data_IF_934524707083
#
_entry.id   IF_934524707083
#
_cell.length_a   1.000
_cell.length_b   1.000
_cell.length_c   1.000
_cell.angle_alpha   90.00
_cell.angle_beta   90.00
_cell.angle_gamma   90.00
#
_symmetry.space_group_name_H-M   'P 1'
#
loop_
_entity.id
_entity.type
_entity.pdbx_description
1 polymer ?
#
# COMPACT_ATOMS: atom_id res chain seq x y z
N UNK A 1 0.19 -17.39 9.39
CA UNK A 1 0.58 -17.16 8.09
C UNK A 1 1.89 -16.25 7.91
N UNK A 2 3.47 -16.54 7.69
CA UNK A 2 3.86 -15.52 7.22
C UNK A 2 3.95 -15.16 5.96
N UNK A 3 3.59 -13.91 5.66
CA UNK A 3 3.33 -13.32 4.58
C UNK A 3 4.91 -13.04 3.84
N UNK A 4 5.32 -13.32 2.60
CA UNK A 4 6.44 -12.78 1.84
C UNK A 4 6.15 -11.36 1.23
N UNK A 5 6.70 -10.36 1.16
CA UNK A 5 6.70 -9.11 0.68
C UNK A 5 7.55 -9.57 -0.87
N UNK A 6 8.32 -10.21 -1.10
CA UNK A 6 8.90 -10.66 -1.86
C UNK A 6 8.27 -10.19 -3.74
N UNK A 7 7.15 -10.72 -3.89
CA UNK A 7 6.23 -10.86 -5.01
C UNK A 7 6.19 -9.49 -5.25
N UNK A 8 5.95 -8.36 -4.70
CA UNK A 8 5.74 -7.08 -4.63
C UNK A 8 6.90 -5.96 -4.61
N UNK A 9 7.71 -6.64 -4.24
CA UNK A 9 9.43 -5.93 -3.99
C UNK A 9 9.88 -6.41 -5.63
N UNK A 10 9.62 -7.59 -6.43
CA UNK A 10 9.81 -7.60 -7.70
C UNK A 10 9.14 -7.02 -8.71
N UNK A 11 7.89 -7.11 -8.46
CA UNK A 11 7.29 -6.32 -9.20
C UNK A 11 7.10 -4.65 -9.05
N UNK A 12 7.63 -4.13 -8.09
CA UNK A 12 8.70 -2.74 -8.05
C UNK A 12 9.76 -2.60 -8.52
N UNK A 13 10.87 -3.52 -8.31
CA UNK A 13 11.70 -3.36 -9.16
C UNK A 13 11.68 -3.79 -10.83
N UNK A 14 10.87 -4.54 -11.27
CA UNK A 14 10.68 -4.54 -12.46
C UNK A 14 10.11 -2.99 -13.32
N UNK A 15 9.01 -2.85 -12.32
CA UNK A 15 8.90 -0.77 -12.61
C UNK A 15 9.51 -0.04 -12.92
N UNK A 16 10.75 -0.20 -11.64
CA UNK A 16 12.11 0.89 -11.64
C UNK A 16 13.21 0.29 -12.78
N UNK A 17 13.22 -0.98 -13.16
CA UNK A 17 13.74 -1.11 -14.53
C UNK A 17 13.73 -0.36 -15.48
N UNK A 18 12.70 0.02 -15.89
CA UNK A 18 12.23 1.01 -16.61
C UNK A 18 13.54 2.58 -16.31
N UNK A 19 13.58 2.73 -15.42
CA UNK A 19 14.28 4.12 -15.36
C UNK A 19 15.95 4.50 -15.71
N UNK A 20 15.99 5.40 -16.11
CA UNK A 20 17.08 5.51 -16.75
C UNK A 20 18.61 5.43 -15.99
N UNK A 21 17.84 6.33 -14.65
CA UNK A 21 18.79 6.07 -13.42
C UNK A 21 19.29 4.94 -12.83
N UNK A 22 18.07 4.23 -12.61
CA UNK A 22 18.01 3.06 -11.79
C UNK A 22 19.24 1.82 -12.52
N UNK A 23 19.59 1.80 -13.68
CA UNK A 23 20.50 0.93 -14.28
C UNK A 23 22.44 1.96 -13.69
N UNK A 24 22.05 2.76 -13.07
CA UNK A 24 23.63 3.48 -12.74
C UNK A 24 23.74 2.95 -11.35
N UNK A 25 22.53 2.29 -11.00
CA UNK A 25 22.52 1.89 -9.25
C UNK A 25 23.41 0.35 -8.73
N UNK A 26 24.26 0.44 -8.13
CA UNK A 26 24.59 -0.85 -8.06
C UNK A 26 23.12 -1.16 -6.92
N UNK A 27 23.55 -3.09 -6.48
CA UNK A 27 22.97 -4.11 -5.83
C UNK A 27 22.26 -3.29 -4.53
N UNK A 28 23.23 -3.03 -3.83
CA UNK A 28 22.94 -2.12 -2.67
C UNK A 28 21.98 -1.03 -2.67
N UNK A 29 22.27 -0.01 -3.40
CA UNK A 29 21.71 1.07 -3.52
C UNK A 29 19.88 0.85 -4.06
N UNK A 30 19.98 -0.16 -5.51
CA UNK A 30 18.80 -0.66 -5.44
C UNK A 30 17.83 -1.08 -4.44
N UNK A 31 18.38 -2.27 -3.92
CA UNK A 31 17.89 -2.19 -2.72
C UNK A 31 17.37 -1.27 -1.85
N UNK A 32 18.26 -0.23 -1.25
CA UNK A 32 17.65 0.94 -0.67
C UNK A 32 16.72 1.70 -0.85
N UNK A 33 16.80 2.44 -2.49
CA UNK A 33 15.78 2.61 -3.10
C UNK A 33 14.64 1.96 -3.02
N UNK A 34 14.35 0.49 -3.45
CA UNK A 34 13.19 -0.39 -3.15
C UNK A 34 12.57 -0.41 -1.90
N UNK A 35 13.33 -0.36 -0.98
CA UNK A 35 12.71 -0.12 0.82
C UNK A 35 12.21 0.91 0.78
N UNK A 36 12.62 2.40 0.67
CA UNK A 36 12.58 3.68 1.03
C UNK A 36 10.63 3.87 -0.07
N UNK A 37 11.02 3.70 -1.32
CA UNK A 37 9.43 3.79 -2.41
C UNK A 37 8.56 2.71 -1.57
N UNK A 38 8.74 1.22 -1.31
CA UNK A 38 7.98 0.37 -0.51
C UNK A 38 7.45 1.01 0.62
N UNK A 39 8.00 1.91 1.40
CA UNK A 39 8.07 2.75 2.59
C UNK A 39 7.24 3.75 2.13
N UNK A 40 7.70 4.30 1.25
CA UNK A 40 6.87 5.57 0.94
C UNK A 40 5.18 5.04 0.67
N UNK A 41 4.97 3.84 -0.26
CA UNK A 41 3.64 3.61 -0.65
C UNK A 41 2.93 3.18 0.36
N UNK A 42 3.38 2.64 1.50
CA UNK A 42 2.87 1.89 2.71
C UNK A 42 2.29 2.87 3.52
N UNK A 43 3.33 3.99 3.57
CA UNK A 43 2.71 4.93 4.49
C UNK A 43 1.74 6.04 3.61
N UNK A 44 1.77 6.47 3.00
CA UNK A 44 0.56 6.88 1.88
C UNK A 44 -0.68 6.63 2.17
N UNK A 45 -0.74 5.27 1.76
CA UNK A 45 -1.58 4.08 1.59
C UNK A 45 -2.26 4.28 3.10
N UNK A 46 -1.55 3.59 4.34
CA UNK A 46 -2.03 4.18 5.74
C UNK A 46 -2.55 5.22 6.11
N UNK A 47 -2.08 6.38 5.19
CA UNK A 47 -1.91 8.13 5.66
C UNK A 47 -3.80 7.90 5.12
N UNK A 48 -4.14 7.90 3.51
CA UNK A 48 -5.21 7.41 2.74
C UNK A 48 -6.15 6.60 3.40
N UNK A 49 -5.74 5.87 4.87
CA UNK A 49 -7.01 4.81 5.52
C UNK A 49 -7.58 5.99 6.55
N UNK A 50 -6.02 6.99 6.86
CA UNK A 50 -7.00 7.75 8.29
C UNK A 50 -6.06 7.17 9.32
N UNK A 51 -5.19 6.42 8.69
CA UNK A 51 -4.32 5.36 10.22
C UNK A 51 -3.56 6.49 10.75
N UNK A 52 -3.37 6.32 12.10
CA UNK A 52 -2.44 7.15 13.10
C UNK A 52 -1.11 6.74 13.17
N UNK A 53 0.06 7.32 13.26
CA UNK A 53 1.48 6.22 13.52
C UNK A 53 1.56 6.43 15.19
N UNK A 54 2.04 5.26 15.45
CA UNK A 54 2.14 5.40 17.32
C UNK A 54 0.91 4.59 17.45
N UNK A 55 -0.46 4.49 16.98
CA UNK A 55 -1.63 4.13 17.19
C UNK A 55 -2.30 3.15 16.22
N UNK A 56 -2.34 3.05 15.53
CA UNK A 56 -2.90 2.15 14.35
C UNK A 56 -1.20 1.22 13.34
N UNK A 57 -0.57 1.72 13.97
CA UNK A 57 0.98 1.21 13.11
C UNK A 57 2.21 2.10 14.03
N UNK A 58 3.43 1.13 13.94
CA UNK A 58 4.68 1.67 14.48
C UNK A 58 5.42 2.11 13.12
N UNK A 59 6.16 3.09 12.82
CA UNK A 59 7.47 3.45 12.19
C UNK A 59 8.84 3.75 12.90
N UNK A 60 8.75 2.41 13.37
CA UNK A 60 10.52 2.70 13.52
C UNK A 60 11.44 2.19 13.25
N UNK A 61 11.30 1.75 11.82
CA UNK A 61 12.36 1.07 10.94
C UNK A 61 13.78 2.11 10.42
N UNK A 62 14.75 1.34 10.96
CA UNK A 62 15.87 1.63 10.25
C UNK A 62 16.45 1.94 8.79
N UNK A 63 17.44 2.40 8.67
CA UNK A 63 17.59 2.37 7.15
C UNK A 63 18.01 0.99 6.93
N UNK A 64 17.46 -0.03 5.95
CA UNK A 64 18.31 -1.41 5.52
C UNK A 64 17.55 -2.26 6.58
N UNK A 65 16.14 -2.28 7.08
CA UNK A 65 15.97 -3.23 8.29
C UNK A 65 14.92 -4.12 7.09
N UNK A 66 14.89 -5.43 7.23
CA UNK A 66 14.23 -6.41 6.10
C UNK A 66 12.55 -6.09 6.47
N UNK A 67 12.02 -5.43 5.17
CA UNK A 67 10.61 -5.52 5.12
C UNK A 67 9.55 -6.52 5.83
N UNK A 68 10.06 -7.74 6.31
CA UNK A 68 9.24 -8.61 7.11
C UNK A 68 9.22 -8.00 8.65
N UNK A 69 9.62 -6.66 8.98
CA UNK A 69 9.56 -6.46 10.37
C UNK A 69 8.77 -4.97 9.83
N UNK A 70 7.60 -4.88 8.76
CA UNK A 70 6.46 -3.81 8.52
C UNK A 70 6.03 -3.84 9.76
N UNK A 71 5.93 -3.15 10.47
CA UNK A 71 4.47 -2.31 10.62
C UNK A 71 3.80 -3.10 11.98
N UNK A 72 3.81 -2.59 12.76
CA UNK A 72 3.34 -3.98 14.06
C UNK A 72 1.69 -2.78 13.68
N UNK A 73 0.50 -3.70 12.98
CA UNK A 73 -0.40 -3.38 12.65
C UNK A 73 -1.44 -3.46 13.87
N UNK A 74 -2.83 -2.81 14.10
CA UNK A 74 -3.70 -3.34 14.68
C UNK A 74 -4.72 -4.20 13.84
N UNK A 75 -4.95 -5.54 14.21
CA UNK A 75 -5.51 -6.77 13.73
C UNK A 75 -6.29 -6.37 12.36
N UNK A 76 -7.24 -4.99 12.69
CA UNK A 76 -8.43 -4.64 11.71
C UNK A 76 -7.77 -3.76 10.49
N UNK A 77 -6.43 -3.31 10.76
CA UNK A 77 -5.69 -2.23 9.83
C UNK A 77 -4.88 -3.82 9.13
N UNK A 78 -4.32 -4.74 9.55
CA UNK A 78 -3.97 -5.97 9.06
C UNK A 78 -4.82 -6.80 7.85
N UNK A 79 -5.93 -6.63 8.44
CA UNK A 79 -6.99 -7.15 7.70
C UNK A 79 -7.86 -6.34 6.23
N UNK A 80 -7.18 -5.19 6.79
CA UNK A 80 -8.06 -3.97 5.39
C UNK A 80 -6.41 -4.27 4.35
N UNK A 81 -5.37 -4.03 4.67
CA UNK A 81 -4.35 -4.22 3.82
C UNK A 81 -4.32 -5.58 3.05
N UNK A 82 -4.06 -6.46 4.22
CA UNK A 82 -4.14 -8.00 3.77
C UNK A 82 -5.60 -8.04 2.60
N UNK A 83 -6.36 -7.59 3.06
CA UNK A 83 -7.64 -7.97 2.32
C UNK A 83 -7.47 -7.22 0.82
N UNK A 84 -6.70 -5.79 0.88
CA UNK A 84 -6.28 -5.44 -0.50
C UNK A 84 -5.16 -5.55 -1.07
N UNK A 85 -4.43 -6.47 -0.60
CA UNK A 85 -3.12 -6.96 -0.92
C UNK A 85 -3.65 -8.04 -2.29
N UNK A 86 -4.65 -8.72 -1.88
CA UNK A 86 -5.05 -10.41 -1.69
C UNK A 86 -6.16 -10.18 -2.81
N UNK A 87 -6.85 -8.52 -3.50
CA UNK A 87 -7.37 -8.20 -4.28
C UNK A 87 -9.40 -8.37 -3.52
N UNK A 88 -9.31 -8.80 -2.57
CA UNK A 88 -10.44 -9.55 -1.74
C UNK A 88 -11.38 -8.11 -0.86
N UNK A 89 -10.13 -6.97 -0.59
CA UNK A 89 -10.70 -5.51 -0.63
C UNK A 89 -10.29 -4.47 -1.94
N UNK A 90 -11.66 -3.87 -2.58
CA UNK A 90 -11.34 -2.92 -3.42
C UNK A 90 -11.23 -1.34 -2.93
N UNK A 91 -10.42 -0.31 -3.23
CA UNK A 91 -10.77 1.07 -3.12
C UNK A 91 -12.10 1.41 -4.12
N UNK A 92 -12.68 2.07 -3.59
CA UNK A 92 -13.78 3.10 -4.46
C UNK A 92 -13.57 4.33 -4.25
N UNK A 93 -13.01 4.97 -5.26
CA UNK A 93 -12.64 6.19 -5.65
C UNK A 93 -14.37 6.78 -5.51
N UNK A 94 -14.17 8.11 -5.02
CA UNK A 94 -15.48 9.13 -4.87
C UNK A 94 -15.77 9.71 -5.99
N UNK A 95 -16.84 9.67 -6.18
CA UNK A 95 -17.61 10.15 -7.30
C UNK A 95 -18.92 10.49 -7.19
N UNK A 96 -19.71 10.82 -8.19
CA UNK A 96 -20.79 11.69 -8.22
C UNK A 96 -22.10 11.05 -8.63
N UNK A 97 -23.12 10.17 -8.40
CA UNK A 97 -24.36 9.27 -8.33
C UNK A 97 -25.01 10.36 -8.79
N UNK A 98 -25.57 9.84 -10.00
CA UNK A 98 -26.83 10.32 -10.87
C UNK A 98 -27.70 9.15 -10.54
N UNK A 99 -28.92 9.12 -9.72
CA UNK A 99 -29.64 8.14 -9.73
C UNK A 99 -30.58 8.64 -10.76
N UNK A 100 -31.93 7.32 -11.47
CA UNK A 100 -32.55 7.06 -12.44
C UNK A 100 -33.57 8.32 -12.42
N UNK A 101 -34.05 8.99 -11.71
CA UNK A 101 -34.90 10.68 -11.67
C UNK A 101 -33.83 11.41 -11.51
N UNK A 102 -32.64 11.21 -12.01
CA UNK A 102 -32.03 12.75 -12.28
C UNK A 102 -31.29 13.54 -10.99
N UNK A 103 -31.66 12.89 -9.93
CA UNK A 103 -30.89 13.66 -8.75
C UNK A 103 -29.15 12.83 -8.65
N UNK A 104 -28.57 13.82 -7.98
CA UNK A 104 -27.03 13.55 -7.67
C UNK A 104 -26.70 13.56 -6.39
N UNK A 105 -25.93 12.68 -5.60
CA UNK A 105 -25.23 11.94 -4.69
C UNK A 105 -23.72 11.89 -5.14
N UNK A 106 -23.36 12.58 -3.75
CA UNK A 106 -21.73 12.23 -3.75
C UNK A 106 -21.60 10.88 -2.90
N UNK A 107 -21.05 9.62 -3.47
CA UNK A 107 -20.79 8.87 -3.36
C UNK A 107 -19.11 9.26 -2.32
N UNK A 108 -19.07 9.02 -1.01
CA UNK A 108 -17.29 9.60 -0.74
C UNK A 108 -16.58 8.13 -1.03
N UNK A 109 -14.98 8.44 -0.78
CA UNK A 109 -14.46 6.90 -1.18
C UNK A 109 -14.50 6.01 -0.24
N UNK A 110 -14.48 4.74 -0.57
CA UNK A 110 -14.70 4.03 0.35
C UNK A 110 -14.23 2.64 0.06
N UNK A 111 -13.89 1.72 0.98
CA UNK A 111 -13.64 0.45 1.07
C UNK A 111 -14.52 -0.85 0.93
N UNK A 112 -15.21 -1.95 -0.21
CA UNK A 112 -16.24 -2.74 -0.23
C UNK A 112 -14.90 -4.31 -0.20
N UNK A 113 -15.51 -5.34 0.00
CA UNK A 113 -15.15 -6.29 -0.68
C UNK A 113 -15.87 -7.25 -1.86
N UNK A 114 -14.59 -7.06 -1.96
CA UNK A 114 -15.41 -7.80 -3.59
C UNK A 114 -16.20 -9.23 -3.61
N UNK A 115 -16.94 -8.68 -4.38
CA UNK A 115 -18.30 -9.67 -4.01
C UNK A 115 -17.48 -10.86 -4.73
N UNK A 116 -17.69 -12.25 -4.57
CA UNK A 116 -17.30 -13.52 -5.09
C UNK A 116 -17.79 -13.61 -6.13
#
# INVERSE_FOLDING_TARGET
MQISFEPIKNALSQALESLSDWNKLNYRQKGDVMDITFKSILKDLMNQFGMKPGIDYVDNLKPNEPCTDFVALSPRADDLITGLMEGKIIAISGHIRTSKLGNQSSVKAHFRRKAS
#
